data_IF_928103933353
#
_entry.id   IF_928103933353
#
_cell.length_a   1.000
_cell.length_b   1.000
_cell.length_c   1.000
_cell.angle_alpha   90.00
_cell.angle_beta   90.00
_cell.angle_gamma   90.00
#
_symmetry.space_group_name_H-M   'P 1'
#
loop_
_entity.id
_entity.type
_entity.pdbx_description
1 polymer ?
#
# COMPACT_ATOMS: atom_id res chain seq x y z
N UNK A 1 -1.81 -8.73 -16.91
CA UNK A 1 -2.42 -7.89 -16.67
C UNK A 1 -3.20 -7.88 -16.25
N UNK A 2 -3.82 -6.59 -15.57
CA UNK A 2 -4.96 -6.40 -14.56
C UNK A 2 -5.51 -5.02 -14.64
N UNK A 3 -6.98 -4.57 -15.16
CA UNK A 3 -7.29 -3.05 -15.34
C UNK A 3 -8.44 -2.79 -14.33
N UNK A 4 -8.57 -1.49 -13.67
CA UNK A 4 -9.76 -1.16 -13.58
C UNK A 4 -10.29 -1.57 -11.86
N UNK A 5 -9.01 -1.96 -11.10
CA UNK A 5 -8.93 -2.44 -10.01
C UNK A 5 -9.40 -0.67 -8.84
N UNK A 6 -10.10 -0.75 -8.03
CA UNK A 6 -10.14 0.50 -7.20
C UNK A 6 -9.81 0.43 -5.67
N UNK A 7 -9.26 1.03 -5.32
CA UNK A 7 -8.94 1.10 -3.86
C UNK A 7 -9.54 1.97 -3.59
N UNK A 8 -9.35 1.78 -1.99
CA UNK A 8 -10.26 2.90 -1.09
C UNK A 8 -9.07 4.31 -1.32
N UNK A 9 -10.15 5.66 -1.25
CA UNK A 9 -9.84 6.94 -1.40
C UNK A 9 -9.71 7.07 -3.14
N UNK A 10 -10.52 6.12 -4.40
CA UNK A 10 -10.45 6.24 -5.24
C UNK A 10 -9.41 6.41 -6.38
N UNK A 11 -8.58 5.59 -5.97
CA UNK A 11 -7.41 5.00 -6.81
C UNK A 11 -7.79 3.98 -7.85
N UNK A 12 -7.51 4.10 -9.16
CA UNK A 12 -7.71 3.37 -10.22
C UNK A 12 -6.91 2.85 -10.65
N UNK A 13 -6.29 1.01 -10.27
CA UNK A 13 -5.28 0.44 -10.84
C UNK A 13 -5.39 -0.56 -11.89
N UNK A 14 -4.71 0.47 -12.63
CA UNK A 14 -3.95 -0.91 -13.65
C UNK A 14 -2.51 -1.93 -13.75
N UNK A 15 -2.55 -3.15 -13.83
CA UNK A 15 -1.35 -3.64 -13.35
C UNK A 15 -0.81 -4.89 -14.24
N UNK A 16 0.26 -4.50 -14.44
CA UNK A 16 1.33 -5.50 -15.28
C UNK A 16 2.21 -6.33 -14.54
N UNK A 17 2.56 -7.44 -14.52
CA UNK A 17 3.50 -8.60 -14.43
C UNK A 17 3.73 -9.15 -15.15
N UNK A 18 5.51 -9.88 -14.51
CA UNK A 18 6.15 -10.67 -15.96
C UNK A 18 6.81 -11.41 -15.11
N UNK A 19 6.94 -12.23 -15.39
CA UNK A 19 7.42 -13.76 -14.58
C UNK A 19 7.06 -14.33 -12.45
N UNK A 20 6.12 -13.40 -12.19
CA UNK A 20 5.65 -13.26 -11.47
C UNK A 20 5.77 -12.30 -10.57
N UNK A 21 6.50 -10.92 -10.97
CA UNK A 21 6.86 -10.23 -10.43
C UNK A 21 6.39 -8.84 -10.71
N UNK A 22 5.93 -7.64 -10.28
CA UNK A 22 5.36 -6.48 -11.01
C UNK A 22 6.31 -5.87 -11.57
N UNK A 23 5.65 -5.53 -13.18
CA UNK A 23 6.36 -4.95 -14.17
C UNK A 23 5.90 -3.32 -13.92
N UNK A 24 4.40 -3.50 -14.06
CA UNK A 24 4.16 -1.64 -14.39
C UNK A 24 2.99 -1.83 -13.69
N UNK A 25 2.58 -0.43 -12.62
CA UNK A 25 1.50 -0.24 -12.48
C UNK A 25 1.51 1.33 -12.95
N UNK A 26 -0.19 1.84 -13.48
CA UNK A 26 -0.26 2.76 -13.77
C UNK A 26 -1.86 3.27 -12.81
N UNK A 27 -1.68 4.42 -11.99
CA UNK A 27 -2.41 4.54 -11.32
C UNK A 27 -3.34 5.82 -11.26
N UNK A 28 -4.85 5.88 -12.20
CA UNK A 28 -5.51 7.15 -11.48
C UNK A 28 -5.78 7.82 -10.46
N UNK A 29 -5.97 9.01 -10.02
CA UNK A 29 -6.16 9.10 -8.85
C UNK A 29 -7.83 10.14 -9.12
N UNK A 30 -8.84 9.94 -8.78
CA UNK A 30 -9.85 10.41 -8.71
C UNK A 30 -10.29 11.67 -7.82
N UNK A 31 -9.66 11.52 -6.42
CA UNK A 31 -10.09 12.31 -5.46
C UNK A 31 -8.78 13.42 -5.36
N UNK A 32 -7.29 12.94 -5.52
CA UNK A 32 -6.20 13.69 -5.38
C UNK A 32 -6.00 12.74 -3.98
N UNK A 33 -4.61 13.52 -2.92
CA UNK A 33 -4.52 13.33 -2.15
C UNK A 33 -2.95 12.56 -2.52
N UNK A 34 -2.90 11.88 -0.53
CA UNK A 34 -1.53 10.77 -0.75
C UNK A 34 -2.10 9.74 -0.86
N UNK A 35 -1.36 8.60 -1.68
CA UNK A 35 -1.42 7.55 -1.99
C UNK A 35 0.34 7.03 -1.19
N UNK A 36 -0.43 5.76 -0.37
CA UNK A 36 0.96 4.99 0.06
C UNK A 36 0.38 3.93 -0.79
N UNK A 37 2.05 3.06 -1.31
CA UNK A 37 2.77 2.16 -2.10
C UNK A 37 3.43 1.42 -1.43
N UNK A 38 2.97 -0.15 -1.11
CA UNK A 38 3.29 -0.95 -0.73
C UNK A 38 3.68 -2.41 -1.83
N UNK A 39 5.38 -2.84 -1.80
CA UNK A 39 5.34 -3.68 -2.20
C UNK A 39 6.61 -4.72 -1.84
N UNK A 40 6.66 -5.86 -2.06
CA UNK A 40 7.88 -6.94 -1.89
C UNK A 40 9.01 -6.37 -2.43
N UNK A 41 8.66 -5.89 -3.79
CA UNK A 41 10.37 -5.69 -4.40
C UNK A 41 10.46 -3.83 -4.27
N UNK A 42 11.45 -2.95 -4.40
CA UNK A 42 11.47 -1.59 -4.71
C UNK A 42 10.82 -1.01 -5.68
N UNK A 43 9.97 -0.09 -5.97
CA UNK A 43 9.54 0.49 -6.49
C UNK A 43 10.33 1.87 -7.34
N UNK A 44 10.65 2.42 -8.54
CA UNK A 44 10.54 3.19 -8.71
C UNK A 44 9.74 4.12 -10.31
N UNK A 45 9.97 5.37 -9.68
CA UNK A 45 8.59 6.46 -10.41
C UNK A 45 8.96 7.79 -10.11
N UNK A 46 8.57 8.85 -10.67
CA UNK A 46 8.83 10.30 -10.35
C UNK A 46 8.30 10.25 -9.31
N UNK A 47 8.35 11.08 -8.23
CA UNK A 47 7.79 11.91 -7.08
C UNK A 47 7.58 10.61 -5.70
N UNK A 48 8.11 9.65 -6.24
CA UNK A 48 8.19 8.69 -4.83
C UNK A 48 9.60 9.03 -3.76
N UNK A 49 8.09 9.17 -2.68
CA UNK A 49 9.51 9.61 -1.40
C UNK A 49 8.87 8.39 -0.09
N UNK A 50 10.00 7.44 0.24
CA UNK A 50 9.85 6.32 1.29
C UNK A 50 9.07 6.59 2.25
N UNK A 51 7.94 6.03 2.49
CA UNK A 51 6.96 6.18 3.41
C UNK A 51 7.83 5.92 5.36
N UNK A 52 7.28 6.91 5.62
CA UNK A 52 7.58 6.52 6.68
C UNK A 52 6.26 6.75 8.10
N UNK A 53 6.77 6.53 9.34
CA UNK A 53 4.82 6.67 10.08
C UNK A 53 3.60 5.95 9.76
N UNK A 54 2.77 6.66 10.36
CA UNK A 54 1.56 6.28 10.23
C UNK A 54 1.03 6.66 8.37
N UNK A 55 0.05 6.32 7.66
CA UNK A 55 -0.50 6.91 6.19
C UNK A 55 -1.80 7.85 6.46
N UNK A 56 -1.01 9.06 6.46
CA UNK A 56 -2.03 9.74 6.70
C UNK A 56 -3.50 9.95 5.95
N UNK A 57 -3.53 9.46 4.84
CA UNK A 57 -4.92 8.98 3.96
C UNK A 57 -5.96 8.62 4.83
N UNK A 58 -7.05 9.21 5.15
CA UNK A 58 -7.77 9.16 5.80
C UNK A 58 -8.99 8.01 5.65
N UNK A 59 -8.94 7.45 4.54
CA UNK A 59 -9.71 6.37 4.09
C UNK A 59 -9.01 4.82 4.35
N UNK A 60 -7.35 5.05 4.58
CA UNK A 60 -7.01 3.75 4.74
C UNK A 60 -6.36 3.60 6.87
N UNK A 61 -7.29 4.32 7.28
CA UNK A 61 -6.86 4.53 9.54
C UNK A 61 -7.31 2.85 9.40
N UNK A 62 -6.29 2.30 10.23
CA UNK A 62 -6.71 0.95 10.70
C UNK A 62 -7.50 1.24 12.06
N UNK A 63 -8.45 0.07 12.19
CA UNK A 63 -9.20 -0.23 13.56
C UNK A 63 -8.61 -0.13 14.57
N UNK A 64 -8.38 0.85 15.44
CA UNK A 64 -7.83 0.71 17.17
C UNK A 64 -8.69 -0.44 17.35
N UNK A 65 -7.85 -1.71 18.24
CA UNK A 65 -7.80 -2.42 18.74
C UNK A 65 -8.01 -2.71 20.36
N UNK A 66 -8.73 -3.41 20.88
CA UNK A 66 -8.10 -4.22 22.63
C UNK A 66 -7.07 -4.73 22.23
N UNK A 67 -6.21 -4.74 23.03
CA UNK A 67 -4.85 -5.75 23.16
C UNK A 67 -5.56 -7.21 23.65
N UNK A 68 -5.22 -8.17 22.54
CA UNK A 68 -5.64 -9.44 22.95
C UNK A 68 -5.32 -10.48 24.06
N UNK A 69 -6.20 -10.98 24.87
CA UNK A 69 -5.33 -11.77 26.21
C UNK A 69 -4.62 -13.07 25.85
N UNK A 70 -3.21 -12.81 26.53
CA UNK A 70 -2.36 -13.82 26.04
C UNK A 70 -2.49 -14.42 27.51
N UNK A 71 -2.61 -15.84 27.45
CA UNK A 71 -2.17 -16.47 28.77
C UNK A 71 0.01 -16.72 28.60
N UNK A 72 -0.11 -16.74 30.29
CA UNK A 72 1.16 -17.16 30.84
C UNK A 72 1.91 -18.38 30.09
N UNK A 73 1.65 -19.21 30.00
CA UNK A 73 1.73 -20.35 29.77
C UNK A 73 1.55 -20.83 27.54
N UNK A 74 1.41 -19.43 27.08
CA UNK A 74 1.78 -19.63 25.31
C UNK A 74 3.07 -19.22 25.37
N UNK A 75 3.27 -19.53 24.13
CA UNK A 75 4.91 -19.42 23.64
C UNK A 75 4.19 -18.28 22.27
N UNK A 76 4.16 -17.09 21.67
CA UNK A 76 3.47 -16.99 20.77
C UNK A 76 4.15 -17.08 19.53
N UNK A 77 3.98 -17.88 18.99
CA UNK A 77 4.68 -17.59 17.17
C UNK A 77 4.49 -16.67 16.03
N UNK A 78 5.27 -16.24 16.15
CA UNK A 78 5.23 -15.32 15.21
C UNK A 78 5.45 -15.28 13.42
N UNK A 79 4.37 -14.67 12.35
CA UNK A 79 5.20 -15.54 11.00
C UNK A 79 6.11 -14.71 10.76
N UNK A 80 6.67 -15.27 9.85
CA UNK A 80 7.69 -14.67 8.79
C UNK A 80 7.00 -14.27 7.50
N UNK A 81 7.88 -13.22 8.30
CA UNK A 81 7.02 -11.81 7.09
C UNK A 81 8.50 -11.64 6.42
N UNK A 82 7.73 -11.07 5.10
CA UNK A 82 8.81 -10.98 4.25
C UNK A 82 9.06 -9.50 4.32
N UNK A 83 10.56 -8.98 3.43
CA UNK A 83 10.35 -7.33 3.72
C UNK A 83 9.79 -6.73 2.80
N UNK A 84 8.45 -5.62 3.30
CA UNK A 84 8.35 -4.71 2.24
C UNK A 84 8.94 -3.28 2.12
N UNK A 85 8.45 -2.21 0.90
CA UNK A 85 9.15 -1.56 0.51
C UNK A 85 7.82 -0.08 0.37
N UNK A 86 7.63 0.47 1.18
CA UNK A 86 6.74 1.43 1.15
C UNK A 86 7.14 2.83 0.48
N UNK A 87 6.25 3.25 -0.20
CA UNK A 87 6.22 4.60 -0.64
C UNK A 87 4.86 5.72 -0.53
N UNK A 88 5.13 6.85 -0.28
CA UNK A 88 4.42 8.00 -0.24
C UNK A 88 4.54 8.63 -1.49
N UNK A 89 3.47 9.20 -2.20
CA UNK A 89 2.86 9.86 -3.30
C UNK A 89 1.80 10.53 -3.09
N UNK A 90 2.28 12.37 -3.23
CA UNK A 90 1.35 13.43 -3.21
C UNK A 90 -0.13 13.16 -5.08
N UNK A 91 -0.73 12.38 -5.12
CA UNK A 91 -1.59 12.79 -6.50
C UNK A 91 -2.60 14.09 -5.92
N UNK A 92 -3.00 14.43 -7.61
CA UNK A 92 -4.28 14.99 -7.60
C UNK A 92 -5.34 14.53 -8.23
N UNK A 93 -6.33 15.16 -8.62
CA UNK A 93 -7.16 14.57 -8.65
C UNK A 93 -7.16 14.69 -10.93
N UNK A 94 -7.76 13.54 -11.03
CA UNK A 94 -7.90 12.58 -12.77
C UNK A 94 -6.38 13.06 -13.39
N UNK A 95 -5.20 12.52 -12.78
CA UNK A 95 -4.18 12.19 -13.04
C UNK A 95 -3.69 10.83 -12.85
N UNK A 96 -2.63 10.50 -13.39
CA UNK A 96 -2.01 9.12 -13.96
C UNK A 96 -1.02 9.05 -13.35
#
# INVERSE_FOLDING_TARGET
>A
SIKGLVARGGFVIDIAWRGGQLQEAQILSRLGGNIRLRSYIPLQGMGLKEAKGSNPNPFYGSAQIKEPPCSKEIKPEYPQLYRVYEYDLQTVPDKI
#
